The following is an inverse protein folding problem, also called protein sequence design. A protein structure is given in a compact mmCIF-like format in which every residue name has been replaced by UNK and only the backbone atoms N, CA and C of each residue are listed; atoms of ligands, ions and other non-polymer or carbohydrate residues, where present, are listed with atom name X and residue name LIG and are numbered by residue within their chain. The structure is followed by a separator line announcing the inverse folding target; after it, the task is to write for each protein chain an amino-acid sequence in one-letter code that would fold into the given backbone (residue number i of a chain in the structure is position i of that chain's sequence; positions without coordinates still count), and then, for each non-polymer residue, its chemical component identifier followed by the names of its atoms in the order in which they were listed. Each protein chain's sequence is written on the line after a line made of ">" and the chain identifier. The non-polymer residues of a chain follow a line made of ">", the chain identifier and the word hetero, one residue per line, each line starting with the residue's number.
data_IF_512420231805
#
_entry.id   IF_512420231805
#
_cell.length_a   1.000
_cell.length_b   1.000
_cell.length_c   1.000
_cell.angle_alpha   90.00
_cell.angle_beta   90.00
_cell.angle_gamma   90.00
#
_symmetry.space_group_name_H-M   'P 1'
#
loop_
_entity.id
_entity.type
_entity.pdbx_description
1 polymer ?
#
# COMPACT_ATOMS: atom_id res chain seq x y z
N UNK A 1 3.63 -13.65 -12.44
CA UNK A 1 5.12 -12.64 -12.29
C UNK A 1 4.85 -12.24 -10.45
N UNK A 2 4.47 -12.00 -9.99
CA UNK A 2 4.74 -11.68 -8.26
C UNK A 2 4.66 -12.75 -8.02
N UNK A 3 3.87 -13.90 -7.93
CA UNK A 3 4.31 -15.22 -7.51
C UNK A 3 5.09 -15.98 -7.87
N UNK A 4 6.05 -15.76 -8.54
CA UNK A 4 7.35 -16.56 -9.05
C UNK A 4 8.51 -15.72 -8.27
N UNK A 5 8.36 -14.66 -7.75
CA UNK A 5 9.75 -14.11 -6.55
C UNK A 5 9.09 -13.02 -5.65
N UNK A 6 8.49 -13.69 -4.75
CA UNK A 6 7.66 -13.05 -3.43
C UNK A 6 8.94 -12.47 -2.67
N UNK A 7 10.03 -12.79 -2.53
CA UNK A 7 11.07 -11.86 -1.80
C UNK A 7 11.76 -11.39 -2.45
N UNK A 8 11.62 -11.00 -3.57
CA UNK A 8 12.28 -10.18 -4.66
C UNK A 8 11.26 -8.77 -4.63
N UNK A 9 10.01 -8.58 -4.41
CA UNK A 9 9.23 -8.01 -4.45
C UNK A 9 9.15 -7.48 -3.23
N UNK A 10 8.95 -8.26 -2.04
CA UNK A 10 9.13 -7.92 -0.60
C UNK A 10 10.17 -7.00 -0.21
N UNK A 11 11.56 -7.53 -0.97
CA UNK A 11 12.49 -7.05 -0.64
C UNK A 11 12.67 -5.26 -1.30
N UNK A 12 12.51 -4.91 -2.57
CA UNK A 12 11.96 -3.71 -3.23
C UNK A 12 11.15 -2.99 -2.72
N UNK A 13 10.15 -3.40 -1.97
CA UNK A 13 9.01 -2.55 -1.33
C UNK A 13 10.10 -2.10 0.04
N UNK A 14 10.46 -2.95 0.54
CA UNK A 14 11.45 -2.58 1.89
C UNK A 14 12.40 -1.55 1.71
N UNK A 15 13.06 -1.17 0.62
CA UNK A 15 14.13 -0.39 0.13
C UNK A 15 13.68 0.91 -0.75
N UNK A 16 12.72 0.83 -1.15
CA UNK A 16 12.32 1.97 -1.68
C UNK A 16 11.11 2.70 -1.28
N UNK A 17 10.62 2.13 -0.46
CA UNK A 17 8.88 2.75 0.24
C UNK A 17 9.42 3.14 1.58
N UNK A 18 10.52 3.75 1.79
CA UNK A 18 11.05 5.00 2.90
C UNK A 18 11.44 5.17 4.14
N UNK A 19 11.34 3.51 4.65
CA UNK A 19 12.12 3.52 5.83
C UNK A 19 13.61 2.28 5.25
N UNK A 20 14.65 2.87 6.36
CA UNK A 20 15.97 2.00 6.44
C UNK A 20 15.90 0.34 5.99
N UNK A 21 15.92 -0.46 5.28
CA UNK A 21 15.92 -1.99 5.59
C UNK A 21 16.25 -2.44 6.54
N UNK A 22 17.34 -2.02 7.50
CA UNK A 22 17.29 -2.62 8.86
C UNK A 22 16.41 -2.38 10.18
N UNK A 23 15.43 -1.59 9.19
CA UNK A 23 14.40 -1.37 10.41
C UNK A 23 13.31 -2.87 10.67
N UNK A 24 13.76 -3.38 9.21
CA UNK A 24 12.79 -4.83 9.28
C UNK A 24 13.82 -6.18 9.87
N UNK A 25 13.58 -6.69 10.57
CA UNK A 25 13.91 -7.86 11.02
C UNK A 25 13.92 -8.84 9.87
N UNK A 26 14.50 -9.79 10.37
CA UNK A 26 14.98 -11.07 9.34
C UNK A 26 13.22 -11.85 9.99
N UNK A 27 12.54 -12.01 10.81
CA UNK A 27 11.53 -12.48 11.24
C UNK A 27 10.22 -11.69 10.73
N UNK A 28 10.17 -10.26 10.65
CA UNK A 28 9.49 -9.85 9.73
C UNK A 28 8.70 -9.36 8.68
N UNK A 29 10.41 -9.64 7.73
CA UNK A 29 10.60 -9.59 6.33
C UNK A 29 9.97 -11.36 5.90
N UNK A 30 10.50 -12.07 6.70
CA UNK A 30 10.23 -13.65 5.92
C UNK A 30 8.50 -13.88 6.61
N UNK A 31 7.88 -13.21 7.18
CA UNK A 31 6.62 -13.11 7.52
C UNK A 31 5.75 -12.36 6.10
N UNK A 32 5.92 -11.39 5.69
CA UNK A 32 5.61 -11.11 4.61
C UNK A 32 6.08 -11.65 3.29
N UNK A 33 6.98 -12.17 3.23
CA UNK A 33 7.60 -12.85 2.13
C UNK A 33 6.66 -14.58 2.08
N UNK A 34 6.14 -14.60 3.45
CA UNK A 34 5.26 -15.74 3.79
C UNK A 34 3.92 -15.69 2.59
N UNK A 35 3.15 -14.48 3.30
CA UNK A 35 2.26 -14.19 2.88
C UNK A 35 2.04 -13.85 1.55
N UNK A 36 3.09 -13.20 0.93
CA UNK A 36 3.36 -12.91 -0.89
C UNK A 36 3.41 -14.14 -1.64
N UNK A 37 3.59 -15.37 -0.65
CA UNK A 37 3.76 -16.46 -1.62
C UNK A 37 2.18 -17.59 -1.70
N UNK A 38 1.61 -17.19 -1.14
CA UNK A 38 -0.14 -17.81 -1.05
C UNK A 38 -0.69 -16.98 -2.30
N UNK A 39 -0.75 -17.93 -3.49
CA UNK A 39 -1.53 -17.30 -4.69
C UNK A 39 -2.75 -16.62 -4.61
N UNK A 40 -3.85 -16.87 -3.71
CA UNK A 40 -5.12 -16.10 -3.23
C UNK A 40 -4.84 -14.91 -2.41
N UNK A 41 -3.89 -14.44 -1.86
CA UNK A 41 -3.11 -13.26 -1.70
C UNK A 41 -2.72 -12.57 -2.20
N UNK A 42 -1.76 -13.12 -3.34
CA UNK A 42 -1.26 -12.29 -4.84
C UNK A 42 -2.37 -11.59 -5.57
N UNK A 43 -3.99 -12.69 -5.73
CA UNK A 43 -4.93 -12.32 -6.63
C UNK A 43 -5.89 -11.26 -5.69
N UNK A 44 -6.07 -11.34 -4.60
CA UNK A 44 -6.44 -10.36 -3.31
C UNK A 44 -5.82 -8.85 -3.88
N UNK A 45 -4.75 -8.77 -3.81
CA UNK A 45 -3.91 -7.70 -3.61
C UNK A 45 -4.04 -7.32 -5.38
N UNK A 46 -4.07 -8.04 -5.93
CA UNK A 46 -4.24 -7.42 -7.23
C UNK A 46 -5.86 -7.12 -7.72
N UNK A 47 -6.71 -7.56 -7.20
CA UNK A 47 -8.00 -7.05 -7.28
C UNK A 47 -8.31 -5.84 -6.31
N UNK A 48 -7.30 -5.39 -5.21
CA UNK A 48 -7.71 -4.68 -4.19
C UNK A 48 -7.04 -3.16 -5.43
N UNK A 49 -5.76 -3.28 -6.18
CA UNK A 49 -5.27 -1.98 -6.87
C UNK A 49 -6.50 -1.94 -8.24
N UNK A 50 -7.03 -2.91 -8.56
CA UNK A 50 -8.28 -2.91 -9.67
C UNK A 50 -9.34 -2.15 -9.22
N UNK A 51 -9.64 -2.21 -7.96
CA UNK A 51 -10.80 -2.03 -7.38
C UNK A 51 -10.81 -0.01 -7.18
N UNK A 52 -9.13 -0.16 -6.39
CA UNK A 52 -8.72 1.57 -6.33
C UNK A 52 -8.86 2.08 -7.63
N UNK A 53 -8.61 1.28 -9.07
CA UNK A 53 -8.21 2.46 -10.28
C UNK A 53 -9.70 2.49 -10.83
N UNK A 54 -10.73 1.99 -10.11
CA UNK A 54 -12.19 1.61 -10.90
C UNK A 54 -13.51 2.14 -9.40
N UNK A 55 -13.88 0.92 -9.22
CA UNK A 55 -15.21 1.16 -8.00
C UNK A 55 -15.06 2.12 -7.05
N UNK A 56 -13.96 1.61 -6.62
CA UNK A 56 -13.22 3.13 -5.46
C UNK A 56 -13.18 4.54 -5.58
N UNK A 57 -13.21 4.97 -7.08
CA UNK A 57 -13.25 5.92 -7.63
C UNK A 57 -14.46 6.61 -7.56
N UNK A 58 -15.41 6.16 -7.92
CA UNK A 58 -17.02 6.30 -8.32
C UNK A 58 -17.88 6.41 -6.88
N UNK A 59 -17.38 5.69 -5.94
CA UNK A 59 -17.66 6.48 -4.21
C UNK A 59 -16.96 6.91 -3.76
N UNK A 60 -15.95 7.61 -3.81
CA UNK A 60 -15.21 8.61 -3.67
C UNK A 60 -15.41 10.21 -4.53
N UNK A 61 -16.30 10.16 -5.57
CA UNK A 61 -16.90 11.18 -6.49
C UNK A 61 -17.99 11.22 -5.50
N UNK A 62 -19.06 10.43 -5.51
CA UNK A 62 -20.07 10.15 -5.02
C UNK A 62 -20.04 10.83 -3.58
N UNK A 63 -19.11 10.43 -2.75
CA UNK A 63 -19.15 11.25 -1.34
C UNK A 63 -18.83 12.63 -1.32
N UNK A 64 -17.90 12.84 -2.52
CA UNK A 64 -17.56 14.34 -2.88
C UNK A 64 -18.81 15.03 -3.50
N UNK A 65 -19.56 14.41 -4.05
CA UNK A 65 -21.16 14.96 -4.70
C UNK A 65 -22.00 15.76 -3.45
N UNK A 66 -21.60 14.33 -2.78
CA UNK A 66 -22.99 14.77 -1.39
C UNK A 66 -22.24 15.91 -0.54
N UNK A 67 -21.26 16.03 -0.63
CA UNK A 67 -20.53 17.08 0.41
C UNK A 67 -19.85 16.42 1.74
N UNK A 68 -19.74 14.79 1.64
CA UNK A 68 -19.57 13.65 2.95
C UNK A 68 -18.14 14.23 3.32
N UNK A 69 -17.37 14.49 4.61
CA UNK A 69 -15.99 14.47 5.03
C UNK A 69 -15.95 14.02 6.21
N UNK A 70 -15.02 13.67 6.11
CA UNK A 70 -14.96 12.73 8.07
C UNK A 70 -15.22 13.69 9.31
N UNK A 71 -15.83 13.61 9.90
CA UNK A 71 -16.16 14.62 11.04
C UNK A 71 -15.58 14.63 12.58
N UNK A 72 -14.51 13.64 12.60
CA UNK A 72 -13.94 13.25 13.94
C UNK A 72 -12.82 14.04 13.54
N UNK A 73 -11.70 14.52 14.45
CA UNK A 73 -10.60 15.22 14.49
C UNK A 73 -9.63 14.05 13.69
N UNK A 74 -8.91 14.85 12.74
CA UNK A 74 -7.97 13.56 12.08
C UNK A 74 -6.54 14.50 12.42
N UNK A 75 -5.60 13.44 12.97
CA UNK A 75 -4.31 13.55 12.54
C UNK A 75 -3.80 12.87 11.20
N UNK A 76 -3.47 13.68 10.36
CA UNK A 76 -2.39 12.72 8.63
C UNK A 76 -0.63 13.42 9.09
N UNK A 77 -0.05 12.39 9.24
CA UNK A 77 1.27 12.04 9.36
C UNK A 77 2.33 11.52 8.16
N UNK A 78 2.90 12.12 7.20
CA UNK A 78 3.56 11.19 6.37
C UNK A 78 5.24 12.01 6.99
N UNK A 79 5.99 11.12 5.90
CA UNK A 79 7.51 11.52 6.10
C UNK A 79 7.54 12.85 4.95
N UNK A 80 8.54 13.58 4.93
CA UNK A 80 9.13 15.01 4.54
C UNK A 80 9.82 14.45 3.50
N UNK A 81 10.62 13.10 3.80
CA UNK A 81 11.51 12.58 2.78
C UNK A 81 10.56 11.16 2.09
N UNK A 82 9.33 11.20 1.94
CA UNK A 82 9.00 10.39 1.34
C UNK A 82 8.07 10.51 0.29
N UNK A 83 7.54 9.22 -1.01
CA UNK A 83 7.07 10.23 -1.91
C UNK A 83 5.67 10.68 -1.79
N UNK A 84 4.71 10.57 -0.65
CA UNK A 84 3.61 11.25 -0.91
C UNK A 84 4.38 12.90 -0.38
N UNK A 85 5.13 13.74 0.13
CA UNK A 85 5.84 14.74 0.26
C UNK A 85 6.00 15.37 -1.26
N UNK A 86 5.82 14.69 -1.97
CA UNK A 86 6.15 15.24 -3.55
C UNK A 86 4.92 14.77 -4.51
N UNK A 87 4.35 13.62 -4.50
CA UNK A 87 3.82 12.96 -5.64
C UNK A 87 2.61 14.67 -5.81
N UNK A 88 1.85 14.59 -4.95
CA UNK A 88 0.85 15.46 -4.32
C UNK A 88 0.86 17.48 -3.58
N UNK A 89 2.23 17.81 -4.26
CA UNK A 89 2.53 18.63 -4.15
C UNK A 89 2.15 20.11 -5.14
#
# INVERSE_FOLDING_TARGET
>A
LIGAAPDAIVDNAIVQWGSPAEMFSATIREAYVKALRDPVHIHAICEEYRAAATIDREHDALDQINGRRIKCPLLALWSSQGGLETWYA
#
